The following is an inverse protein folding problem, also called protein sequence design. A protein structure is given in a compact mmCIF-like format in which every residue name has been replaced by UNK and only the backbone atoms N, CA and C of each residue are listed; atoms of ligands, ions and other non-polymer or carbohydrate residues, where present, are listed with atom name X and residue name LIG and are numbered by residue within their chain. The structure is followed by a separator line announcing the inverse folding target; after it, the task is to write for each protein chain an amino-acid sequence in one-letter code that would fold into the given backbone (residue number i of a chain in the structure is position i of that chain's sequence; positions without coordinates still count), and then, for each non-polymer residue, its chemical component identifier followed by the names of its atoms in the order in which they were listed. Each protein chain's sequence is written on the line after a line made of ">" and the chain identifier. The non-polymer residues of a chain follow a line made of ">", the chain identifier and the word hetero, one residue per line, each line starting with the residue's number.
data_IF_481912026283
#
_entry.id   IF_481912026283
#
_cell.length_a   1.000
_cell.length_b   1.000
_cell.length_c   1.000
_cell.angle_alpha   90.00
_cell.angle_beta   90.00
_cell.angle_gamma   90.00
#
_symmetry.space_group_name_H-M   'P 1'
#
loop_
_entity.id
_entity.type
_entity.pdbx_description
1 polymer ?
#
# COMPACT_ATOMS: atom_id res chain seq x y z
N UNK A 1 -10.23 -8.71 -28.46
CA UNK A 1 -9.22 -8.07 -27.41
C UNK A 1 -9.56 -8.90 -26.19
N UNK A 2 -8.83 -8.81 -25.51
CA UNK A 2 -9.35 -9.27 -23.87
C UNK A 2 -8.00 -8.48 -22.86
N UNK A 3 -8.57 -7.86 -22.08
CA UNK A 3 -7.66 -6.65 -20.57
C UNK A 3 -7.58 -7.55 -19.75
N UNK A 4 -6.17 -7.49 -19.58
CA UNK A 4 -5.46 -8.53 -18.38
C UNK A 4 -5.15 -8.06 -17.35
N UNK A 5 -6.49 -7.52 -16.30
CA UNK A 5 -6.78 -6.98 -15.59
C UNK A 5 -5.38 -7.03 -14.28
N UNK A 6 -5.16 -7.96 -13.71
CA UNK A 6 -4.47 -8.72 -12.61
C UNK A 6 -3.09 -8.06 -13.26
N UNK A 7 -2.30 -8.99 -14.27
CA UNK A 7 -1.36 -8.55 -15.06
C UNK A 7 -0.76 -7.47 -15.08
N UNK A 8 -2.04 -6.46 -15.76
CA UNK A 8 -1.71 -5.40 -15.85
C UNK A 8 -1.69 -4.65 -14.30
N UNK A 9 -2.35 -4.50 -13.35
CA UNK A 9 -2.06 -3.90 -12.07
C UNK A 9 -0.70 -4.59 -11.49
N UNK A 10 -0.70 -6.09 -11.50
CA UNK A 10 1.05 -6.01 -10.59
C UNK A 10 2.09 -6.01 -11.78
N UNK A 11 1.91 -5.46 -12.56
CA UNK A 11 3.49 -4.76 -13.60
C UNK A 11 3.04 -3.49 -13.11
N UNK A 12 1.75 -2.27 -13.07
CA UNK A 12 1.73 -1.07 -12.73
C UNK A 12 2.66 -0.99 -11.28
N UNK A 13 1.93 -2.15 -9.68
CA UNK A 13 2.70 -1.75 -8.74
C UNK A 13 4.56 -2.21 -9.15
N UNK A 14 4.79 -3.19 -9.69
CA UNK A 14 6.14 -3.07 -9.89
C UNK A 14 7.00 -1.76 -10.82
N UNK A 15 6.21 -1.63 -11.98
CA UNK A 15 6.89 -0.31 -12.76
C UNK A 15 6.58 0.76 -11.55
N UNK A 16 6.22 0.94 -10.31
CA UNK A 16 6.35 2.03 -9.30
C UNK A 16 6.99 2.35 -8.77
N UNK A 17 8.46 1.25 -8.95
CA UNK A 17 9.29 1.52 -8.00
C UNK A 17 10.42 2.45 -8.19
N UNK A 18 10.67 3.63 -7.94
CA UNK A 18 11.79 4.49 -8.00
C UNK A 18 10.13 5.41 -8.22
N UNK A 19 9.06 5.69 -8.29
CA UNK A 19 8.48 6.91 -8.69
C UNK A 19 7.99 7.80 -7.48
N UNK A 20 8.50 9.32 -7.32
CA UNK A 20 7.24 10.04 -6.65
C UNK A 20 6.11 10.89 -6.90
N UNK A 21 5.27 9.64 -7.67
CA UNK A 21 4.08 10.09 -8.21
C UNK A 21 3.03 10.56 -6.91
N UNK A 22 2.91 9.31 -6.01
CA UNK A 22 2.10 10.20 -4.93
C UNK A 22 2.73 10.30 -3.07
N UNK A 23 4.10 11.04 -3.75
CA UNK A 23 4.13 11.85 -2.61
C UNK A 23 3.72 13.04 -2.00
N UNK A 24 2.80 13.85 -2.44
CA UNK A 24 2.06 14.90 -2.05
C UNK A 24 0.45 14.51 -2.56
N UNK A 25 -0.60 15.23 -1.32
CA UNK A 25 -2.08 14.87 -1.43
C UNK A 25 -2.68 15.95 -0.71
N UNK A 26 -2.62 17.73 -1.29
CA UNK A 26 -3.10 18.63 -0.72
C UNK A 26 -4.72 18.83 -0.38
N UNK A 27 -4.82 18.77 0.58
CA UNK A 27 -6.00 19.44 1.27
C UNK A 27 -5.96 21.21 2.12
N UNK A 28 -7.44 21.52 1.71
CA UNK A 28 -7.49 22.72 2.79
C UNK A 28 -8.23 22.39 4.05
N UNK A 29 -7.38 23.07 4.94
CA UNK A 29 -8.05 22.90 6.44
C UNK A 29 -7.88 24.12 6.99
N UNK A 30 -8.72 24.91 7.46
CA UNK A 30 -8.91 25.88 8.16
C UNK A 30 -8.45 27.33 7.17
N UNK A 31 -8.67 27.11 6.14
CA UNK A 31 -7.99 28.16 4.70
C UNK A 31 -6.75 28.02 4.48
N UNK A 32 -6.38 27.06 4.97
CA UNK A 32 -4.67 26.57 4.59
C UNK A 32 -4.11 25.40 3.85
N UNK A 33 -3.59 25.89 2.88
CA UNK A 33 -3.34 24.08 2.13
C UNK A 33 -1.96 23.57 2.73
N UNK A 34 -2.29 22.50 3.26
CA UNK A 34 -1.67 21.43 3.80
C UNK A 34 -1.46 20.01 3.09
N UNK A 35 -0.30 19.83 2.65
CA UNK A 35 0.47 18.69 2.36
C UNK A 35 -0.15 17.25 3.33
N UNK A 36 -0.87 16.76 3.17
CA UNK A 36 -1.00 15.62 4.32
C UNK A 36 -0.32 14.44 4.10
N UNK A 37 0.34 14.14 3.08
CA UNK A 37 1.87 13.03 3.00
C UNK A 37 3.05 13.35 3.36
N UNK A 38 2.86 14.59 3.90
CA UNK A 38 4.50 15.89 4.16
C UNK A 38 5.49 15.17 3.27
N UNK A 39 4.82 15.69 1.87
CA UNK A 39 6.78 15.45 0.82
C UNK A 39 6.53 13.72 1.21
N UNK A 40 5.77 12.71 1.02
CA UNK A 40 6.21 11.38 1.13
C UNK A 40 6.02 10.63 2.23
N UNK A 41 6.83 10.82 3.64
CA UNK A 41 6.71 10.78 4.78
C UNK A 41 5.48 9.83 4.88
N UNK A 42 4.66 9.98 4.74
CA UNK A 42 3.38 9.36 4.74
C UNK A 42 2.49 8.93 3.97
N UNK A 43 3.15 8.38 3.05
CA UNK A 43 2.34 7.98 1.17
C UNK A 43 2.00 6.68 1.43
N UNK A 44 2.33 5.87 1.81
CA UNK A 44 2.11 4.59 1.90
C UNK A 44 0.64 4.06 1.12
N UNK A 45 -0.24 4.44 2.16
CA UNK A 45 -1.57 4.19 2.10
C UNK A 45 -2.51 5.00 0.45
N UNK A 46 -1.82 5.96 0.49
CA UNK A 46 -2.20 7.19 -1.09
C UNK A 46 -1.89 6.22 -1.87
N UNK A 47 -0.47 6.00 -1.88
CA UNK A 47 0.05 4.44 -3.11
C UNK A 47 -0.87 3.94 -3.34
N UNK A 48 -0.90 2.56 -2.13
CA UNK A 48 -1.47 1.81 -2.61
C UNK A 48 -3.33 1.73 -2.84
N UNK A 49 -3.74 2.93 -2.12
CA UNK A 49 -5.09 2.65 -2.19
C UNK A 49 -5.77 3.30 -3.46
N UNK A 50 -4.92 4.33 -4.48
CA UNK A 50 -4.72 4.58 -6.15
C UNK A 50 -4.90 3.72 -6.80
N UNK A 51 -3.78 3.08 -5.92
CA UNK A 51 -2.98 1.50 -7.43
C UNK A 51 -4.52 0.89 -7.24
N UNK A 52 -5.10 0.48 -6.34
CA UNK A 52 -6.59 -0.43 -5.80
C UNK A 52 -7.45 0.32 -6.43
N UNK A 53 -7.94 1.59 -6.39
CA UNK A 53 -8.59 2.14 -7.09
C UNK A 53 -9.21 2.37 -8.40
N UNK A 54 -7.58 2.56 -8.82
CA UNK A 54 -7.69 2.15 -10.22
C UNK A 54 -7.97 0.67 -10.95
N UNK A 55 -8.18 -0.35 -10.48
CA UNK A 55 -8.77 -1.25 -10.59
C UNK A 55 -9.88 -1.48 -10.13
N UNK A 56 -10.63 -0.99 -9.66
CA UNK A 56 -12.29 -1.03 -8.55
C UNK A 56 -11.94 -1.66 -7.40
N UNK A 57 -10.95 -2.02 -7.44
CA UNK A 57 -10.62 -2.79 -6.07
C UNK A 57 -10.70 -2.55 -4.60
N UNK A 58 -11.42 -1.46 -4.64
CA UNK A 58 -11.94 -0.42 -3.16
C UNK A 58 -12.67 0.56 -3.60
N UNK A 59 -13.47 1.16 -2.31
CA UNK A 59 -14.50 2.05 -2.93
C UNK A 59 -13.86 3.49 -3.12
N UNK A 60 -12.68 3.60 -2.23
CA UNK A 60 -12.46 5.39 -2.27
C UNK A 60 -11.18 5.01 -2.03
N UNK A 61 -9.85 6.19 -2.42
CA UNK A 61 -8.72 6.93 -2.34
C UNK A 61 -8.79 7.01 -0.75
N UNK A 62 -7.27 6.34 -0.26
CA UNK A 62 -7.56 6.57 1.93
C UNK A 62 -6.08 7.16 1.14
N UNK A 63 -5.67 8.38 2.76
CA UNK A 63 -4.72 8.99 3.35
C UNK A 63 -3.66 7.96 4.43
N UNK A 64 -5.21 6.97 5.06
CA UNK A 64 -4.86 6.23 6.47
C UNK A 64 -4.99 5.20 6.08
N UNK A 65 -4.02 3.88 6.46
CA UNK A 65 -3.64 2.48 6.24
C UNK A 65 -4.88 2.16 7.03
N UNK A 66 -5.25 2.64 8.49
CA UNK A 66 -6.64 1.82 8.72
C UNK A 66 -7.72 2.02 8.06
N UNK A 67 -8.29 3.14 7.05
CA UNK A 67 -9.29 2.99 6.52
C UNK A 67 -9.12 2.51 5.03
N UNK A 68 -7.90 2.39 4.71
CA UNK A 68 -7.47 1.68 3.41
C UNK A 68 -8.18 0.07 3.96
N UNK A 69 -7.55 -0.47 4.93
CA UNK A 69 -7.92 -1.87 5.72
C UNK A 69 -8.94 -1.96 5.48
N UNK A 70 -9.56 -1.11 6.63
CA UNK A 70 -11.73 -0.97 6.89
C UNK A 70 -12.03 -1.10 4.74
N UNK A 71 -11.89 -0.20 3.78
CA UNK A 71 -12.10 -0.18 2.84
C UNK A 71 -11.72 -1.80 2.18
N UNK A 72 -10.60 -2.28 2.29
CA UNK A 72 -9.91 -3.56 1.78
C UNK A 72 -11.39 -4.60 2.13
N UNK A 73 -11.61 -4.34 3.36
CA UNK A 73 -12.69 -6.02 4.01
C UNK A 73 -14.04 -5.29 3.51
N UNK A 74 -14.55 -4.30 3.42
CA UNK A 74 -15.88 -3.84 2.50
C UNK A 74 -15.97 -4.06 1.02
N UNK A 75 -14.42 -4.36 0.84
CA UNK A 75 -14.30 -4.50 -0.73
C UNK A 75 -14.14 -6.24 -0.93
N UNK A 76 -14.90 -6.73 0.08
CA UNK A 76 -14.29 -8.36 0.00
C UNK A 76 -12.92 -8.92 0.26
N UNK A 77 -12.15 -8.18 0.08
CA UNK A 77 -10.28 -8.80 0.61
C UNK A 77 -10.54 -9.04 1.77
N UNK A 78 -10.42 -10.87 1.57
CA UNK A 78 -10.12 -11.74 2.95
C UNK A 78 -9.10 -11.75 3.42
N UNK A 79 -8.79 -11.32 5.38
CA UNK A 79 -7.53 -11.49 5.72
C UNK A 79 -6.90 -13.13 5.39
N UNK A 80 -5.85 -13.44 5.40
CA UNK A 80 -5.52 -14.79 5.23
C UNK A 80 -4.37 -14.96 6.23
N UNK A 81 -4.05 -16.48 6.26
CA UNK A 81 -2.19 -17.15 6.91
C UNK A 81 -1.45 -15.54 5.24
N UNK A 82 0.05 -15.60 6.40
CA UNK A 82 0.63 -15.15 5.76
C UNK A 82 1.33 -16.31 4.53
N UNK A 83 1.25 -17.69 5.08
CA UNK A 83 1.76 -19.01 4.04
C UNK A 83 1.24 -18.83 2.91
N UNK A 84 -0.55 -18.23 3.14
CA UNK A 84 -0.87 -18.51 1.98
C UNK A 84 -0.59 -16.78 0.64
N UNK A 85 0.33 -16.11 0.75
CA UNK A 85 0.04 -14.81 0.41
C UNK A 85 0.64 -14.99 -1.11
N UNK A 86 0.29 -14.42 -2.03
CA UNK A 86 0.42 -14.83 -3.33
C UNK A 86 0.33 -12.95 -3.91
N UNK A 87 1.42 -12.94 -5.04
CA UNK A 87 1.66 -12.15 -6.19
C UNK A 87 0.39 -11.11 -6.06
N UNK A 88 0.22 -9.82 -5.84
CA UNK A 88 -0.84 -9.10 -5.75
C UNK A 88 -1.31 -8.81 -4.55
N UNK A 89 -1.02 -9.72 -3.80
CA UNK A 89 -1.75 -9.56 -2.24
C UNK A 89 -1.00 -7.93 -1.27
N UNK A 90 -2.04 -8.28 -0.51
CA UNK A 90 -1.74 -6.63 0.32
C UNK A 90 -1.18 -7.11 1.92
N UNK A 91 0.08 -6.25 2.28
CA UNK A 91 0.92 -6.21 3.21
C UNK A 91 0.53 -5.31 3.94
N UNK A 92 0.16 -5.66 5.20
CA UNK A 92 0.01 -4.44 6.30
C UNK A 92 0.99 -4.72 7.63
N UNK A 93 1.70 -3.83 7.82
CA UNK A 93 2.66 -3.90 8.80
C UNK A 93 2.80 -3.38 10.29
N UNK A 94 2.99 -3.92 11.11
CA UNK A 94 2.75 -2.97 12.69
C UNK A 94 2.99 -1.13 12.59
N UNK A 95 2.56 -1.05 13.30
CA UNK A 95 2.60 0.58 13.64
C UNK A 95 3.79 0.96 14.69
N UNK A 96 4.58 1.85 14.28
CA UNK A 96 6.12 2.12 14.69
C UNK A 96 6.36 3.84 14.29
N UNK A 97 7.14 4.14 15.16
CA UNK A 97 7.34 5.49 15.29
C UNK A 97 8.35 5.79 14.30
N UNK A 98 8.46 6.27 13.32
CA UNK A 98 9.85 6.14 11.85
C UNK A 98 10.07 7.40 12.19
N UNK A 99 9.39 8.27 12.46
CA UNK A 99 9.40 9.91 12.61
C UNK A 99 10.03 10.52 13.77
N UNK A 100 10.22 10.08 14.79
CA UNK A 100 10.82 10.30 16.25
C UNK A 100 9.87 11.12 16.84
N UNK A 101 8.50 11.70 16.36
CA UNK A 101 7.51 12.43 16.93
C UNK A 101 6.56 11.74 17.94
N UNK A 102 6.95 10.81 18.43
CA UNK A 102 5.97 9.84 19.24
C UNK A 102 4.69 9.35 18.70
N UNK A 103 4.55 9.71 17.67
CA UNK A 103 3.27 9.19 16.61
C UNK A 103 3.66 8.20 15.86
N UNK A 104 2.92 6.77 16.24
CA UNK A 104 3.07 5.10 15.56
C UNK A 104 2.18 5.58 14.32
N UNK A 105 2.51 5.15 13.05
CA UNK A 105 2.00 5.24 11.71
C UNK A 105 2.15 3.57 11.32
N UNK A 106 1.05 2.86 10.89
CA UNK A 106 1.31 1.95 10.33
C UNK A 106 1.71 1.79 8.91
N UNK A 107 2.00 0.83 8.42
CA UNK A 107 2.86 0.38 6.86
C UNK A 107 2.12 -0.31 6.09
N UNK A 108 1.71 0.28 4.44
CA UNK A 108 0.81 -1.02 4.03
C UNK A 108 1.88 -0.69 2.65
N UNK A 109 1.95 -1.97 1.45
CA UNK A 109 2.37 -2.51 0.72
C UNK A 109 1.88 -3.62 -0.04
N UNK A 110 2.55 -3.32 -1.24
CA UNK A 110 1.85 -4.90 -2.28
C UNK A 110 2.93 -6.30 -2.06
N UNK A 111 2.66 -7.45 -2.08
CA UNK A 111 3.62 -8.39 -1.85
C UNK A 111 3.62 -8.60 -3.27
N UNK A 112 4.74 -9.14 -4.27
CA UNK A 112 5.09 -9.50 -5.48
C UNK A 112 5.53 -10.42 -5.75
N UNK A 113 5.86 -11.29 -4.50
CA UNK A 113 6.62 -12.64 -5.13
C UNK A 113 7.60 -12.68 -4.74
N UNK A 114 8.26 -13.86 -4.31
CA UNK A 114 9.55 -14.44 -4.50
C UNK A 114 9.96 -13.86 -2.65
N UNK A 115 9.59 -13.39 -1.41
CA UNK A 115 10.30 -12.63 -1.05
C UNK A 115 9.94 -11.30 -0.87
N UNK A 116 9.34 -10.97 -1.71
CA UNK A 116 9.71 -8.91 -1.46
C UNK A 116 8.51 -8.17 -1.90
N UNK A 117 8.28 -6.99 -1.50
CA UNK A 117 7.08 -6.26 -1.27
C UNK A 117 7.74 -4.35 -2.22
N UNK A 118 6.80 -4.11 -2.24
CA UNK A 118 6.79 -2.69 -2.98
C UNK A 118 5.74 -1.82 -1.77
N UNK A 119 6.64 -0.91 -1.40
CA UNK A 119 6.09 0.07 -0.68
C UNK A 119 6.58 1.52 -0.56
N UNK A 120 5.94 2.23 -0.42
CA UNK A 120 6.70 3.80 0.16
C UNK A 120 7.36 3.35 1.10
N UNK A 121 9.09 4.50 1.01
CA UNK A 121 9.84 4.68 1.76
C UNK A 121 9.86 6.16 2.54
N UNK A 122 9.96 6.27 3.32
CA UNK A 122 9.99 7.55 4.59
C UNK A 122 11.15 8.37 4.32
N UNK A 123 12.13 7.20 4.33
CA UNK A 123 13.28 8.24 4.27
C UNK A 123 13.84 8.42 2.60
N UNK A 124 13.75 7.61 1.64
CA UNK A 124 13.63 8.36 0.29
C UNK A 124 12.71 9.21 -0.40
N UNK A 125 11.26 8.86 0.25
CA UNK A 125 10.56 9.51 -0.12
C UNK A 125 10.19 8.96 -1.62
N UNK A 126 10.12 7.74 -1.79
CA UNK A 126 9.72 6.83 -2.91
C UNK A 126 9.12 6.19 -2.41
N UNK A 127 8.51 5.60 -3.90
CA UNK A 127 8.48 3.89 -4.12
C UNK A 127 9.65 2.89 -4.28
N UNK A 128 9.40 1.84 -3.34
CA UNK A 128 11.00 1.31 -3.28
C UNK A 128 10.54 -0.53 -3.24
N UNK A 129 11.54 -1.58 -3.63
CA UNK A 129 11.42 -2.73 -3.87
C UNK A 129 12.40 -3.04 -2.04
N UNK A 130 11.53 -4.18 -1.74
CA UNK A 130 12.44 -4.14 -0.60
C UNK A 130 11.75 -5.83 0.03
N UNK A 131 12.41 -6.73 0.68
CA UNK A 131 12.33 -8.04 1.26
C UNK A 131 10.55 -7.49 2.11
N UNK A 132 9.86 -8.22 2.28
CA UNK A 132 8.71 -8.12 2.62
C UNK A 132 8.76 -8.59 4.06
N UNK A 133 9.47 -8.80 4.73
CA UNK A 133 9.24 -8.06 6.02
C UNK A 133 10.91 -7.63 6.65
N UNK A 134 10.71 -6.66 6.05
CA UNK A 134 12.67 -5.73 6.33
C UNK A 134 13.55 -6.49 6.53
N UNK A 135 13.79 -7.67 6.27
CA UNK A 135 14.74 -8.44 6.98
C UNK A 135 14.96 -8.75 8.30
N UNK A 136 13.07 -9.23 8.74
CA UNK A 136 13.17 -9.17 10.35
C UNK A 136 12.92 -8.52 10.74
N UNK A 137 12.71 -6.93 10.48
CA UNK A 137 12.99 -5.49 11.46
C UNK A 137 11.33 -5.44 11.82
N UNK A 138 10.56 -5.64 10.90
CA UNK A 138 9.03 -5.76 10.79
C UNK A 138 8.12 -6.33 11.08
N UNK A 139 7.52 -6.44 11.84
CA UNK A 139 6.35 -7.35 12.10
C UNK A 139 5.00 -7.22 11.32
N UNK A 140 4.09 -7.89 10.68
CA UNK A 140 2.78 -8.48 9.92
C UNK A 140 2.15 -7.87 10.67
N UNK A 141 0.94 -7.47 10.69
CA UNK A 141 -0.30 -7.06 11.08
C UNK A 141 -1.40 -8.09 10.46
N UNK A 142 -1.54 -8.12 9.01
CA UNK A 142 -2.12 -8.38 8.37
C UNK A 142 -1.73 -8.70 6.89
N UNK A 143 -2.64 -9.69 6.60
CA UNK A 143 -1.77 -9.94 5.20
C UNK A 143 -3.46 -10.16 4.32
N UNK A 144 -3.79 -9.66 2.95
CA UNK A 144 -5.10 -9.54 2.62
C UNK A 144 -5.68 -9.64 0.84
N UNK A 145 -6.35 -10.86 1.02
CA UNK A 145 -6.14 -11.23 -0.65
C UNK A 145 -7.22 -11.08 -1.32
N UNK A 146 -7.79 -11.55 -2.52
CA UNK A 146 -8.46 -11.23 -3.36
C UNK A 146 -8.69 -12.21 -4.18
N UNK A 147 -10.31 -13.09 -4.07
CA UNK A 147 -10.85 -14.03 -4.65
C UNK A 147 -11.08 -13.22 -6.26
N UNK A 148 -10.70 -14.28 -7.18
CA UNK A 148 -11.63 -13.65 -8.51
C UNK A 148 -10.75 -12.39 -8.99
N UNK A 149 -9.65 -11.80 -8.05
CA UNK A 149 -9.10 -11.39 -8.75
C UNK A 149 -7.33 -11.42 -9.21
N UNK A 150 -7.12 -12.88 -8.49
CA UNK A 150 -5.74 -13.17 -8.69
C UNK A 150 -5.70 -13.89 -10.27
N UNK A 151 -4.73 -14.19 -11.12
CA UNK A 151 -4.63 -14.95 -12.10
C UNK A 151 -4.63 -16.48 -11.92
N UNK A 152 -5.63 -17.19 -12.63
CA UNK A 152 -6.09 -18.60 -12.12
C UNK A 152 -5.05 -19.16 -13.09
#
# INVERSE_FOLDING_TARGET
>A
MRFLAFTTYLQMVKNSVGSSLFRSSYFEIDGKKVDLLQNGELSCAFFVSNLLKLFGQIESIHIAVKNTVADLERSYWKKIPLEQIHPGDILVWEMVDFTGNGKKHGHIGFYIGNQLAVSTDFISRNIIRHSWNYGGTRKIEGTYTKEGFIEN
#
